data_IF_615534497268
#
_entry.id   IF_615534497268
#
_cell.length_a   1.000
_cell.length_b   1.000
_cell.length_c   1.000
_cell.angle_alpha   90.00
_cell.angle_beta   90.00
_cell.angle_gamma   90.00
#
_symmetry.space_group_name_H-M   'P 1'
#
loop_
_entity.id
_entity.type
_entity.pdbx_description
1 polymer ?
#
# COMPACT_ATOMS: atom_id res chain seq x y z
N UNK A 1 16.26 30.31 -10.16
CA UNK A 1 16.00 28.91 -10.53
C UNK A 1 14.79 28.51 -9.08
N UNK A 2 13.71 28.74 -9.68
CA UNK A 2 12.73 28.18 -8.75
C UNK A 2 12.46 26.57 -9.08
N UNK A 3 13.05 26.21 -8.10
CA UNK A 3 12.64 24.51 -8.05
C UNK A 3 11.06 24.08 -7.94
N UNK A 4 10.18 24.17 -8.51
CA UNK A 4 9.22 23.95 -8.33
C UNK A 4 8.94 22.42 -7.54
N UNK A 5 8.76 22.19 -5.95
CA UNK A 5 8.54 21.01 -5.34
C UNK A 5 6.98 20.86 -5.90
N UNK A 6 6.91 19.93 -6.43
CA UNK A 6 5.52 19.13 -7.50
C UNK A 6 4.91 19.01 -6.23
N UNK A 7 3.53 19.47 -6.03
CA UNK A 7 2.15 19.35 -5.24
C UNK A 7 2.08 18.15 -5.44
N UNK A 8 2.78 17.04 -5.05
CA UNK A 8 1.78 15.81 -5.21
C UNK A 8 1.23 15.51 -3.81
N UNK A 9 -0.16 14.73 -3.99
CA UNK A 9 -0.49 14.15 -2.98
C UNK A 9 0.11 12.87 -2.68
N UNK A 10 0.71 12.06 -1.57
CA UNK A 10 1.30 11.45 -1.05
C UNK A 10 0.74 10.21 -1.67
N UNK A 11 1.02 9.04 -2.06
CA UNK A 11 0.20 7.54 -2.09
C UNK A 11 -0.64 8.20 -3.57
N UNK A 12 -0.78 9.29 -4.72
CA UNK A 12 -1.62 9.33 -5.67
C UNK A 12 -1.44 8.32 -6.50
N UNK A 13 0.53 8.15 -7.14
CA UNK A 13 0.00 6.89 -7.92
C UNK A 13 0.14 5.60 -7.73
N UNK A 14 0.11 5.36 -6.40
CA UNK A 14 -0.24 3.88 -5.73
C UNK A 14 -1.62 4.07 -6.28
N UNK A 15 -2.32 4.87 -5.49
CA UNK A 15 -3.67 4.80 -5.61
C UNK A 15 -4.59 4.74 -6.86
N UNK A 16 -3.71 5.22 -8.19
CA UNK A 16 -4.13 5.09 -9.18
C UNK A 16 -4.26 3.38 -10.13
N UNK A 17 -3.02 3.22 -9.71
CA UNK A 17 -2.68 1.54 -9.77
C UNK A 17 -3.56 0.90 -8.98
N UNK A 18 -3.78 0.85 -7.78
CA UNK A 18 -5.20 -0.02 -7.38
C UNK A 18 -6.57 0.05 -7.95
N UNK A 19 -6.78 1.34 -8.32
CA UNK A 19 -7.93 1.22 -8.91
C UNK A 19 -8.05 0.99 -10.30
N UNK A 20 -7.02 1.34 -11.48
CA UNK A 20 -6.77 0.60 -12.52
C UNK A 20 -6.97 -0.84 -12.25
N UNK A 21 -6.08 -1.58 -11.25
CA UNK A 21 -6.29 -2.93 -11.68
C UNK A 21 -7.34 -3.78 -10.88
N UNK A 22 -8.47 -3.05 -9.95
CA UNK A 22 -9.33 -3.99 -9.28
C UNK A 22 -10.10 -4.93 -10.16
N UNK A 23 -10.60 -4.59 -11.45
CA UNK A 23 -11.16 -5.89 -11.97
C UNK A 23 -10.51 -6.71 -12.13
N UNK A 24 -8.90 -6.91 -12.67
CA UNK A 24 -8.35 -7.78 -12.39
C UNK A 24 -7.88 -8.80 -11.41
N UNK A 25 -7.82 -7.87 -9.93
CA UNK A 25 -7.99 -8.62 -8.86
C UNK A 25 -8.86 -9.54 -8.81
N UNK A 26 -10.78 -8.63 -8.64
CA UNK A 26 -11.46 -9.42 -8.35
C UNK A 26 -11.55 -10.79 -8.57
N UNK A 27 -11.06 -11.26 -9.73
CA UNK A 27 -10.93 -12.60 -10.82
C UNK A 27 -10.43 -13.74 -9.91
N UNK A 28 -9.29 -13.51 -9.04
CA UNK A 28 -8.49 -14.59 -8.44
C UNK A 28 -9.54 -14.05 -6.90
N UNK A 29 -10.11 -13.18 -6.58
CA UNK A 29 -11.07 -12.94 -5.29
C UNK A 29 -11.68 -13.89 -4.76
N UNK A 30 -12.52 -13.92 -6.53
CA UNK A 30 -13.85 -14.76 -6.91
C UNK A 30 -13.71 -15.87 -6.67
N UNK A 31 -12.71 -16.38 -7.20
CA UNK A 31 -12.12 -17.73 -7.48
C UNK A 31 -11.81 -18.54 -5.78
N UNK A 32 -11.47 -17.46 -4.68
CA UNK A 32 -11.22 -18.05 -3.28
C UNK A 32 -9.46 -17.45 -2.96
N UNK A 33 -8.94 -17.47 -4.26
CA UNK A 33 -7.10 -17.22 -4.30
C UNK A 33 -6.75 -15.70 -3.89
N UNK A 34 -5.71 -15.90 -2.91
CA UNK A 34 -5.16 -14.88 -2.58
C UNK A 34 -4.86 -13.95 -3.49
N UNK A 35 -5.14 -12.55 -3.64
CA UNK A 35 -4.50 -11.60 -4.75
C UNK A 35 -3.34 -10.65 -4.77
N UNK A 36 -1.84 -10.36 -5.17
CA UNK A 36 -1.13 -9.67 -4.45
C UNK A 36 -1.15 -8.52 -6.47
N UNK A 37 -1.19 -6.97 -5.70
CA UNK A 37 -0.75 -6.27 -6.80
C UNK A 37 0.46 -5.71 -7.14
N UNK A 38 1.32 -6.27 -7.70
CA UNK A 38 2.72 -6.07 -7.90
C UNK A 38 2.73 -4.59 -8.91
N UNK A 39 3.44 -3.53 -8.16
CA UNK A 39 3.68 -2.04 -8.63
C UNK A 39 5.44 -1.95 -9.18
N UNK A 40 5.72 -1.27 -10.39
CA UNK A 40 6.99 -1.52 -10.54
C UNK A 40 7.19 -0.25 -11.27
N UNK A 41 7.62 0.49 -10.92
CA UNK A 41 8.09 2.21 -11.22
C UNK A 41 9.52 2.07 -12.26
N UNK A 42 9.05 1.74 -13.72
CA UNK A 42 10.05 1.79 -14.87
C UNK A 42 10.04 3.23 -15.39
N UNK A 43 9.55 4.25 -14.73
CA UNK A 43 10.01 5.50 -15.21
C UNK A 43 11.13 6.06 -14.42
N UNK A 44 11.38 6.00 -13.27
CA UNK A 44 12.24 6.52 -12.60
C UNK A 44 13.56 5.30 -12.18
N UNK A 45 14.86 5.89 -12.97
CA UNK A 45 16.19 4.65 -12.57
C UNK A 45 16.13 4.36 -11.24
N UNK A 46 15.62 5.18 -10.43
CA UNK A 46 16.08 4.94 -8.62
C UNK A 46 14.53 4.32 -8.70
N UNK A 47 13.45 4.34 -9.14
CA UNK A 47 12.12 3.43 -8.58
C UNK A 47 11.48 3.74 -7.36
N UNK A 48 12.02 5.26 -7.09
CA UNK A 48 11.53 5.93 -5.63
C UNK A 48 10.29 7.04 -5.68
N UNK A 49 10.32 7.75 -7.08
CA UNK A 49 9.26 8.51 -7.25
C UNK A 49 7.77 8.07 -6.98
N UNK A 50 7.13 8.62 -5.97
CA UNK A 50 5.89 7.71 -6.06
C UNK A 50 5.21 6.74 -5.59
N UNK A 51 7.24 5.90 -5.29
CA UNK A 51 6.93 4.37 -5.37
C UNK A 51 7.72 3.90 -3.28
N UNK A 52 8.05 5.27 -2.77
CA UNK A 52 8.17 4.79 -1.52
C UNK A 52 7.16 4.14 -0.15
N UNK A 53 7.63 3.78 0.71
CA UNK A 53 7.29 3.31 1.40
C UNK A 53 5.72 4.29 1.61
N UNK A 54 6.09 5.14 2.35
CA UNK A 54 4.48 6.05 3.18
C UNK A 54 3.57 6.39 1.51
N UNK A 55 3.61 6.32 0.35
CA UNK A 55 2.76 5.85 -0.87
C UNK A 55 2.05 4.87 -0.88
N UNK A 56 2.56 3.98 -0.64
CA UNK A 56 2.06 2.58 -0.05
C UNK A 56 1.09 2.53 1.10
N UNK A 57 1.46 3.23 2.12
CA UNK A 57 0.77 2.87 3.53
C UNK A 57 -0.26 4.02 2.92
N UNK A 58 0.15 5.48 2.49
CA UNK A 58 -0.86 6.65 2.73
C UNK A 58 -2.06 6.26 1.37
N UNK A 59 -1.74 5.09 0.43
CA UNK A 59 -2.49 5.14 -0.81
C UNK A 59 -3.76 4.10 -0.26
N UNK A 60 -3.27 2.73 0.85
CA UNK A 60 -4.04 1.71 0.93
C UNK A 60 -4.93 2.12 2.58
N UNK A 61 -4.76 3.30 3.01
CA UNK A 61 -5.16 3.14 4.25
C UNK A 61 -5.49 4.81 4.62
N UNK A 62 -4.85 5.55 3.88
CA UNK A 62 -4.82 7.19 4.11
C UNK A 62 -3.83 7.72 4.95
N UNK A 63 -3.66 8.60 4.76
CA UNK A 63 -2.58 9.95 5.42
C UNK A 63 -2.98 9.40 7.41
N UNK A 64 -1.38 9.14 7.56
CA UNK A 64 -0.80 8.95 9.31
C UNK A 64 -1.41 10.19 9.83
N UNK A 65 -2.15 10.23 10.96
CA UNK A 65 -2.59 11.44 11.36
C UNK A 65 -2.42 11.05 13.32
N UNK A 66 -1.30 12.13 13.57
CA UNK A 66 -1.34 11.74 15.45
C UNK A 66 -2.09 13.09 15.69
N UNK A 67 -2.25 12.55 17.15
CA UNK A 67 -3.35 13.39 18.10
C UNK A 67 -2.06 14.00 19.06
N UNK A 68 -1.81 15.19 19.44
CA UNK A 68 -1.22 15.86 20.35
C UNK A 68 -1.88 16.47 21.59
N UNK A 69 -1.57 15.86 22.69
CA UNK A 69 -1.75 16.60 23.57
C UNK A 69 -0.86 16.81 24.91
N UNK A 70 -0.29 18.15 25.18
CA UNK A 70 1.03 18.46 26.26
C UNK A 70 2.34 17.60 25.77
N UNK A 71 2.42 17.78 24.28
CA UNK A 71 3.36 17.60 23.47
C UNK A 71 3.55 16.06 23.65
N UNK A 72 3.06 15.12 23.85
CA UNK A 72 2.77 14.19 23.89
C UNK A 72 1.38 13.28 22.91
N UNK A 73 1.79 12.36 22.40
CA UNK A 73 1.03 11.52 21.26
C UNK A 73 -0.33 11.05 22.43
N UNK A 74 -1.19 11.30 22.01
CA UNK A 74 -2.63 11.02 22.92
C UNK A 74 -3.48 9.55 21.66
N UNK A 75 -3.28 9.85 20.64
CA UNK A 75 -3.96 8.60 19.31
C UNK A 75 -2.97 9.26 18.32
N UNK A 76 -3.42 7.89 17.49
CA UNK A 76 -2.97 8.30 15.90
C UNK A 76 -4.17 7.07 15.03
N UNK A 77 -4.72 7.45 14.03
CA UNK A 77 -5.48 7.20 12.94
C UNK A 77 -4.84 7.32 11.39
N UNK A 78 -6.13 6.38 10.33
CA UNK A 78 -5.30 6.71 9.19
C UNK A 78 -6.29 7.85 8.55
N UNK A 79 -6.35 8.72 7.98
CA UNK A 79 -7.54 9.56 7.99
C UNK A 79 -8.05 9.55 6.25
N UNK A 80 -7.88 10.49 5.72
CA UNK A 80 -8.87 10.46 4.21
C UNK A 80 -8.14 10.15 3.36
N UNK A 81 -8.68 9.70 2.05
CA UNK A 81 -8.24 9.05 0.98
C UNK A 81 -7.58 7.31 0.84
N UNK A 82 -8.09 6.92 2.04
CA UNK A 82 -7.83 5.15 1.88
C UNK A 82 -8.95 4.70 1.20
N UNK A 83 -8.24 3.90 0.09
CA UNK A 83 -8.75 2.87 -0.65
C UNK A 83 -8.77 1.69 -0.11
N UNK A 84 -8.41 0.94 1.03
CA UNK A 84 -8.85 -0.31 1.55
C UNK A 84 -9.84 0.09 3.28
N UNK A 85 -10.47 -0.74 2.76
CA UNK A 85 -11.64 -0.75 4.21
C UNK A 85 -12.22 -1.88 4.52
N UNK A 86 -12.40 -2.25 5.52
CA UNK A 86 -13.78 -3.27 5.27
C UNK A 86 -14.80 -3.68 4.62
N UNK A 87 -15.33 -2.30 4.14
CA UNK A 87 -16.20 -2.56 2.78
C UNK A 87 -15.48 -2.22 1.56
N UNK A 88 -14.68 -1.82 1.70
CA UNK A 88 -14.05 -1.30 0.46
C UNK A 88 -12.78 -1.69 -0.43
N UNK A 89 -12.40 -2.66 -1.19
CA UNK A 89 -11.44 -3.44 -1.99
C UNK A 89 -10.68 -4.40 -1.00
N UNK A 90 -11.83 -5.60 -0.55
CA UNK A 90 -11.35 -6.56 0.11
C UNK A 90 -10.99 -7.10 -0.60
N UNK A 91 -11.14 -7.69 -2.05
CA UNK A 91 -10.67 -8.65 -2.96
C UNK A 91 -8.76 -8.46 -3.13
N UNK A 92 -8.44 -7.45 -2.75
CA UNK A 92 -6.40 -7.34 -2.49
C UNK A 92 -6.26 -7.82 -1.22
N UNK A 93 -5.17 -9.02 -1.23
CA UNK A 93 -4.43 -9.71 -0.12
C UNK A 93 -3.46 -8.59 -0.13
N UNK A 94 -2.33 -7.90 -0.70
CA UNK A 94 -1.46 -7.00 -0.78
C UNK A 94 -1.57 -6.43 -2.10
N UNK A 95 -0.60 -5.09 -1.67
CA UNK A 95 -0.48 -4.23 -2.62
C UNK A 95 1.47 -4.39 -2.63
N UNK A 96 2.20 -4.61 -3.78
CA UNK A 96 3.83 -5.17 -3.49
C UNK A 96 4.14 -3.86 -4.20
N UNK A 97 5.32 -3.49 -3.90
CA UNK A 97 6.60 -2.38 -4.20
C UNK A 97 7.53 -3.76 -5.35
N UNK A 98 7.54 -3.65 -6.31
CA UNK A 98 8.10 -5.11 -6.95
C UNK A 98 9.69 -3.86 -7.62
N UNK A 99 10.80 -4.22 -7.07
CA UNK A 99 12.24 -3.46 -7.44
C UNK A 99 13.13 -4.31 -7.81
N UNK A 100 13.84 -3.97 -8.57
CA UNK A 100 15.27 -4.26 -8.79
C UNK A 100 16.77 -4.31 -8.11
N UNK A 101 16.75 -5.45 -7.84
CA UNK A 101 18.29 -5.66 -7.52
C UNK A 101 19.64 -5.86 -7.58
N UNK A 102 20.89 -5.69 -7.62
CA UNK A 102 21.97 -6.95 -7.86
C UNK A 102 22.13 -7.94 -7.90
N UNK A 103 20.99 -8.63 -6.80
CA UNK A 103 21.03 -9.63 -6.81
C UNK A 103 19.69 -10.44 -7.42
N UNK A 104 18.91 -9.80 -8.03
CA UNK A 104 17.58 -10.09 -8.48
C UNK A 104 16.51 -9.08 -8.13
N UNK A 105 15.29 -9.61 -8.65
CA UNK A 105 13.86 -9.25 -8.07
C UNK A 105 13.70 -9.06 -6.76
N UNK A 106 13.22 -8.15 -5.95
CA UNK A 106 12.71 -7.87 -4.40
C UNK A 106 11.61 -7.35 -4.51
N UNK A 107 10.61 -7.89 -3.83
CA UNK A 107 9.17 -7.50 -3.74
C UNK A 107 8.78 -7.34 -2.34
N UNK A 108 8.79 -6.29 -2.20
CA UNK A 108 7.90 -5.36 -0.84
C UNK A 108 6.99 -5.46 -0.35
N UNK A 109 5.95 -6.17 0.26
CA UNK A 109 4.64 -6.32 0.24
C UNK A 109 4.16 -5.68 1.26
N UNK A 110 3.10 -4.82 1.23
CA UNK A 110 2.13 -4.27 2.24
C UNK A 110 0.62 -5.03 2.07
N UNK A 111 0.46 -5.85 3.05
CA UNK A 111 -0.89 -6.59 3.25
C UNK A 111 -1.90 -6.09 3.64
N UNK A 112 -3.23 -5.93 2.87
CA UNK A 112 -4.13 -5.62 3.54
C UNK A 112 -5.23 -5.89 4.52
N UNK A 113 -5.30 -5.29 5.34
CA UNK A 113 -5.66 -5.54 6.64
C UNK A 113 -7.14 -6.28 6.79
N UNK A 114 -7.86 -5.56 5.18
CA UNK A 114 -9.22 -6.19 5.37
C UNK A 114 -9.24 -6.95 4.20
N UNK A 115 -8.39 -7.96 4.15
CA UNK A 115 -8.23 -8.90 2.50
C UNK A 115 -9.45 -9.91 2.84
N UNK A 116 -10.93 -10.37 2.30
CA UNK A 116 -11.21 -11.49 1.88
C UNK A 116 -10.91 -13.12 2.09
N UNK A 117 -9.75 -12.74 1.31
CA UNK A 117 -8.67 -14.05 1.06
C UNK A 117 -7.16 -13.15 1.46
N UNK A 118 -6.63 -13.93 2.59
CA UNK A 118 -5.58 -13.35 3.13
C UNK A 118 -4.17 -14.04 2.52
N UNK A 119 -3.32 -13.43 2.86
CA UNK A 119 -2.11 -14.34 2.19
C UNK A 119 -1.62 -15.16 3.33
N UNK A 120 -0.65 -16.38 3.06
CA UNK A 120 -0.09 -17.56 3.67
C UNK A 120 1.09 -16.74 3.82
N UNK A 121 1.95 -15.96 4.51
CA UNK A 121 3.05 -15.20 4.43
C UNK A 121 3.68 -16.65 4.85
N UNK A 122 3.89 -17.40 5.63
CA UNK A 122 4.79 -18.51 5.69
C UNK A 122 4.97 -19.22 4.62
N UNK A 123 4.35 -19.30 3.46
CA UNK A 123 4.36 -20.23 2.16
C UNK A 123 4.65 -19.12 1.23
N UNK A 124 5.72 -17.82 1.03
CA UNK A 124 5.79 -16.92 0.50
C UNK A 124 7.47 -17.40 -0.14
N UNK A 125 7.57 -17.45 -1.39
CA UNK A 125 9.42 -17.47 -1.60
C UNK A 125 9.61 -16.73 -0.79
N UNK A 126 11.09 -16.50 -0.92
CA UNK A 126 12.31 -15.43 0.10
C UNK A 126 12.44 -14.61 -0.89
N UNK A 127 12.09 -14.15 -2.21
CA UNK A 127 11.71 -12.80 -2.95
C UNK A 127 10.68 -11.96 -2.37
N UNK A 128 9.97 -12.30 -1.63
CA UNK A 128 9.14 -11.71 -0.43
C UNK A 128 9.58 -11.06 0.55
N UNK A 129 9.46 -9.75 0.58
CA UNK A 129 9.55 -8.76 2.18
C UNK A 129 8.56 -8.23 2.65
N UNK A 130 8.49 -9.13 3.64
CA UNK A 130 6.38 -8.53 4.20
C UNK A 130 6.37 -7.51 4.88
N UNK A 131 5.83 -6.15 4.78
CA UNK A 131 5.12 -5.14 5.93
C UNK A 131 4.03 -5.52 6.14
N UNK A 132 4.07 -5.13 7.72
CA UNK A 132 2.47 -5.35 8.14
C UNK A 132 2.59 -3.88 8.93
N UNK A 133 0.87 -3.04 8.43
CA UNK A 133 0.76 -1.68 8.63
C UNK A 133 -0.58 -2.27 10.11
N UNK A 134 -1.00 -2.05 11.19
CA UNK A 134 -1.63 -1.62 12.14
C UNK A 134 -2.55 -0.57 11.67
N UNK A 135 -3.54 -1.13 11.51
CA UNK A 135 -4.38 0.24 11.28
C UNK A 135 -5.39 0.39 12.36
N UNK A 136 -4.94 1.79 12.64
CA UNK A 136 -6.18 2.17 13.47
C UNK A 136 -7.41 3.07 13.32
N UNK A 137 -8.44 2.84 13.17
CA UNK A 137 -9.60 3.72 12.67
C UNK A 137 -10.15 4.72 13.56
N UNK A 138 -9.99 6.47 13.38
CA UNK A 138 -10.48 6.58 14.68
C UNK A 138 -12.12 6.48 14.50
N UNK A 139 -12.86 6.16 15.84
CA UNK A 139 -14.14 5.98 15.72
C UNK A 139 -15.13 7.12 15.75
N UNK A 140 -16.02 6.77 14.68
CA UNK A 140 -17.10 7.89 14.47
C UNK A 140 -18.19 8.77 15.67
#
# INVERSE_FOLDING_TARGET
MSGGVSSRTVGAHIRQKILDSRKQVQVGAKLGAPSILLVYNNLDPMQLFGTEQHDFIAAMYGEMTVELKDSRIVDSYHGRNSLLRDDHNTSFSAVGHLRHSATGPIVRLYENAFARNSLNIVSLPPCFEVVYVEVTQRAA
#
